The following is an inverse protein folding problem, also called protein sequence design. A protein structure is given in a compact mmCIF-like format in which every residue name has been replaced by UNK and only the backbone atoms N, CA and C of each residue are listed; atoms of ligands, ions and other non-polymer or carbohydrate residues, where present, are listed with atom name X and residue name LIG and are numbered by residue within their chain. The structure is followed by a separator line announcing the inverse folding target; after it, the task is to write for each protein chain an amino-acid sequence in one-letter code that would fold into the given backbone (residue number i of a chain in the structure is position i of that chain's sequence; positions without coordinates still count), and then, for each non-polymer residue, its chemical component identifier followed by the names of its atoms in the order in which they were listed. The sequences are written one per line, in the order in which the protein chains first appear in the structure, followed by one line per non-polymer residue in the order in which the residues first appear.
data_IF_201253408662
#
_entry.id   IF_201253408662
#
_cell.length_a   1.000
_cell.length_b   1.000
_cell.length_c   1.000
_cell.angle_alpha   90.00
_cell.angle_beta   90.00
_cell.angle_gamma   90.00
#
_symmetry.space_group_name_H-M   'P 1'
#
loop_
_entity.id
_entity.type
_entity.pdbx_description
1 polymer ?
#
# COMPACT_ATOMS: atom_id res chain seq x y z
N UNK A 1 24.18 0.56 -5.83
CA UNK A 1 22.72 0.09 -6.82
C UNK A 1 21.82 0.05 -6.01
N UNK A 2 20.62 0.00 -6.38
CA UNK A 2 19.48 0.04 -5.69
C UNK A 2 18.26 -1.23 -5.88
N UNK A 3 18.09 -1.87 -5.17
CA UNK A 3 17.14 -2.86 -5.41
C UNK A 3 15.41 -2.42 -4.95
N UNK A 4 14.76 -2.50 -6.01
CA UNK A 4 13.38 -2.44 -5.49
C UNK A 4 12.60 -3.62 -6.19
N UNK A 5 11.57 -4.34 -4.65
CA UNK A 5 10.91 -5.39 -5.02
C UNK A 5 9.52 -4.22 -5.36
N UNK A 6 8.64 -5.50 -5.82
CA UNK A 6 7.00 -4.84 -6.33
C UNK A 6 7.15 -4.01 -7.35
N UNK A 7 8.10 -3.45 -7.78
CA UNK A 7 8.76 -2.34 -9.21
C UNK A 7 7.42 -2.77 -9.99
N UNK A 8 6.49 -3.48 -10.31
CA UNK A 8 5.70 -3.42 -11.61
C UNK A 8 4.02 -3.46 -10.71
N UNK A 9 4.63 -2.99 -9.79
CA UNK A 9 3.34 -2.28 -9.08
C UNK A 9 2.88 -1.23 -8.78
N UNK A 10 1.59 -0.26 -8.20
CA UNK A 10 1.16 1.24 -8.67
C UNK A 10 2.51 1.88 -8.19
N UNK A 11 3.04 1.82 -6.61
CA UNK A 11 4.15 2.68 -6.07
C UNK A 11 5.52 2.36 -7.11
N UNK A 12 5.51 1.22 -6.95
CA UNK A 12 7.09 0.49 -7.52
C UNK A 12 7.51 1.14 -9.31
N UNK A 13 6.16 0.93 -9.65
CA UNK A 13 6.46 1.76 -11.12
C UNK A 13 6.71 3.50 -11.23
N UNK A 14 6.15 3.68 -10.46
CA UNK A 14 6.23 5.15 -10.23
C UNK A 14 7.62 5.65 -9.82
N UNK A 15 8.46 4.20 -8.72
CA UNK A 15 9.67 4.63 -7.69
C UNK A 15 10.55 4.37 -8.96
N UNK A 16 10.55 3.15 -9.61
CA UNK A 16 11.70 3.00 -10.82
C UNK A 16 11.33 4.58 -11.67
N UNK A 17 10.48 4.94 -12.13
CA UNK A 17 10.20 5.96 -13.01
C UNK A 17 11.49 7.38 -12.79
N UNK A 18 11.22 7.63 -11.30
CA UNK A 18 11.23 8.36 -10.67
C UNK A 18 13.27 8.05 -10.00
N UNK A 19 13.45 6.80 -10.17
CA UNK A 19 15.13 7.26 -9.68
C UNK A 19 15.77 6.92 -11.71
N UNK A 20 15.35 6.46 -12.49
CA UNK A 20 15.83 6.38 -13.74
C UNK A 20 15.98 7.97 -14.26
N UNK A 21 14.37 8.79 -14.04
CA UNK A 21 14.67 10.36 -14.06
C UNK A 21 16.28 10.96 -13.80
N UNK A 22 16.49 10.10 -11.97
CA UNK A 22 17.40 10.73 -11.45
C UNK A 22 18.68 10.67 -11.61
N UNK A 23 18.77 9.23 -12.95
CA UNK A 23 20.25 8.75 -13.58
C UNK A 23 20.42 7.84 -12.61
N UNK A 24 19.38 7.45 -11.50
CA UNK A 24 19.97 6.35 -10.80
C UNK A 24 19.42 4.83 -11.18
N UNK A 25 20.85 4.34 -11.12
CA UNK A 25 20.97 2.54 -11.58
C UNK A 25 20.02 1.43 -10.22
N UNK A 26 19.10 0.93 -11.27
CA UNK A 26 18.23 0.01 -10.27
C UNK A 26 18.55 -1.53 -10.73
N UNK A 27 17.96 -2.04 -9.97
CA UNK A 27 17.93 -3.41 -10.31
C UNK A 27 16.21 -4.01 -9.59
N UNK A 28 15.46 -4.61 -10.50
CA UNK A 28 13.86 -4.77 -9.67
C UNK A 28 13.69 -6.76 -10.01
N UNK A 29 13.35 -6.75 -8.42
CA UNK A 29 12.78 -8.89 -8.54
C UNK A 29 11.47 -8.34 -9.19
N UNK A 30 11.19 -9.87 -9.84
CA UNK A 30 9.95 -9.74 -10.63
C UNK A 30 9.65 -11.12 -10.66
N UNK A 31 8.59 -11.64 -10.47
CA UNK A 31 8.59 -13.19 -10.91
C UNK A 31 8.53 -13.26 -12.38
N UNK A 32 8.83 -14.55 -12.91
CA UNK A 32 8.50 -15.13 -14.43
C UNK A 32 7.32 -14.69 -15.28
N UNK A 33 6.21 -14.41 -14.40
CA UNK A 33 5.05 -14.33 -14.98
C UNK A 33 4.32 -13.08 -15.01
N UNK A 34 5.45 -12.14 -14.28
CA UNK A 34 4.77 -10.86 -13.91
C UNK A 34 4.61 -9.25 -14.87
N UNK A 35 3.23 -9.09 -15.11
CA UNK A 35 3.05 -7.89 -15.91
C UNK A 35 3.72 -7.03 -15.58
N UNK A 36 4.12 -6.25 -16.90
CA UNK A 36 5.16 -5.32 -16.72
C UNK A 36 4.56 -3.86 -17.55
N UNK A 37 3.02 -3.93 -17.52
CA UNK A 37 2.71 -3.48 -18.80
C UNK A 37 2.70 -1.68 -17.91
N UNK A 38 2.60 -1.34 -16.42
CA UNK A 38 3.26 -0.38 -16.03
C UNK A 38 4.36 0.39 -15.86
N UNK A 39 5.49 -0.27 -16.41
CA UNK A 39 6.86 -0.16 -16.62
C UNK A 39 7.43 -0.43 -18.05
N UNK A 40 6.67 -1.04 -19.20
CA UNK A 40 7.06 -1.09 -20.32
C UNK A 40 7.56 -0.18 -20.96
N UNK A 41 7.19 1.21 -20.88
CA UNK A 41 8.49 2.27 -21.21
C UNK A 41 9.51 2.41 -20.88
N UNK A 42 10.15 2.02 -19.63
CA UNK A 42 11.38 2.14 -18.45
C UNK A 42 12.16 0.77 -18.82
N UNK A 43 11.38 -0.20 -19.20
CA UNK A 43 11.81 -1.99 -18.51
C UNK A 43 13.42 -2.22 -19.22
N UNK A 44 13.44 -1.62 -20.20
CA UNK A 44 15.24 -1.66 -20.92
C UNK A 44 16.03 -0.69 -20.14
N UNK A 45 15.81 -0.07 -19.20
CA UNK A 45 16.59 0.35 -18.37
C UNK A 45 16.57 0.43 -16.78
N UNK A 46 15.96 -1.06 -16.84
CA UNK A 46 15.91 -1.71 -15.66
C UNK A 46 16.70 -2.95 -15.62
N UNK A 47 17.35 -3.67 -14.68
CA UNK A 47 18.19 -4.65 -14.11
C UNK A 47 17.14 -5.49 -13.41
N UNK A 48 16.79 -6.51 -14.56
CA UNK A 48 15.44 -7.02 -13.97
C UNK A 48 16.31 -8.72 -13.79
N UNK A 49 15.94 -8.91 -12.58
CA UNK A 49 15.90 -10.51 -11.84
C UNK A 49 14.80 -11.36 -11.34
N UNK A 50 14.72 -12.47 -12.14
CA UNK A 50 13.63 -12.95 -11.74
C UNK A 50 13.57 -13.60 -10.68
N UNK A 51 12.79 -13.50 -9.78
CA UNK A 51 12.44 -14.33 -8.33
C UNK A 51 11.05 -13.81 -7.43
N UNK A 52 11.07 -14.16 -6.60
CA UNK A 52 9.60 -14.20 -5.29
C UNK A 52 10.66 -14.20 -4.04
N UNK A 53 10.09 -12.85 -3.26
CA UNK A 53 9.94 -12.52 -2.10
C UNK A 53 10.10 -13.75 -1.21
N UNK A 54 9.37 -14.80 -1.62
CA UNK A 54 9.25 -15.86 -0.64
C UNK A 54 10.39 -16.95 -1.03
N UNK A 55 11.07 -16.25 -2.15
CA UNK A 55 12.28 -17.87 -2.23
C UNK A 55 13.83 -16.81 -1.65
N UNK A 56 14.21 -17.43 -1.14
CA UNK A 56 15.79 -16.92 -0.41
C UNK A 56 16.62 -17.10 -1.35
N UNK A 57 16.74 -17.99 -2.56
CA UNK A 57 17.79 -17.98 -2.93
C UNK A 57 17.81 -17.06 -4.34
N UNK A 58 16.35 -16.49 -5.02
CA UNK A 58 16.14 -15.85 -5.59
C UNK A 58 16.42 -14.11 -5.32
N UNK A 59 16.08 -14.62 -4.04
CA UNK A 59 16.25 -12.92 -3.05
C UNK A 59 18.41 -12.14 -2.80
N UNK A 60 18.64 -13.87 -2.75
CA UNK A 60 20.09 -13.74 -2.37
C UNK A 60 20.94 -13.19 -4.24
N UNK A 61 20.20 -13.91 -4.94
CA UNK A 61 20.70 -13.13 -6.17
C UNK A 61 20.71 -11.98 -6.53
N UNK A 62 19.22 -11.55 -6.74
CA UNK A 62 18.90 -9.99 -6.23
C UNK A 62 19.62 -9.00 -5.71
N UNK A 63 20.01 -9.80 -4.45
CA UNK A 63 20.92 -8.41 -3.51
C UNK A 63 22.57 -8.12 -3.20
N UNK A 64 23.15 -9.12 -4.52
CA UNK A 64 24.65 -9.08 -5.11
C UNK A 64 24.69 -7.49 -5.03
N UNK A 65 25.40 -6.99 -4.27
CA UNK A 65 25.87 -6.04 -4.78
C UNK A 65 24.91 -4.44 -4.44
N UNK A 66 24.24 -4.80 -4.03
CA UNK A 66 22.75 -3.98 -3.79
C UNK A 66 23.43 -3.14 -1.80
N UNK A 67 23.14 -1.71 -2.45
CA UNK A 67 23.19 -0.95 -0.86
C UNK A 67 22.30 -0.26 -0.21
N UNK A 68 21.13 -0.34 -1.14
CA UNK A 68 20.23 0.11 -0.90
C UNK A 68 18.51 -0.50 -1.35
N UNK A 69 17.40 -0.30 -0.55
CA UNK A 69 16.32 -1.50 -1.16
C UNK A 69 15.40 -0.27 -0.74
N UNK A 70 14.49 -0.64 -1.41
CA UNK A 70 12.85 0.04 -1.53
C UNK A 70 11.60 -1.33 -1.60
N UNK A 71 11.59 -1.88 -0.21
CA UNK A 71 10.92 -2.90 -0.03
C UNK A 71 8.88 -2.46 -0.57
N UNK A 72 8.85 -2.87 -1.88
CA UNK A 72 7.23 -2.63 -2.26
C UNK A 72 6.44 -3.79 -2.38
N UNK A 73 7.37 -5.17 -2.63
CA UNK A 73 6.15 -6.29 -2.79
C UNK A 73 5.38 -6.06 -1.57
N UNK A 74 3.81 -6.14 -2.11
CA UNK A 74 3.07 -6.74 -1.19
C UNK A 74 1.63 -6.94 -2.11
N UNK A 75 0.70 -7.96 -0.71
CA UNK A 75 -0.50 -8.35 -1.97
C UNK A 75 -1.28 -7.48 -1.40
N UNK A 76 -2.80 -7.18 -1.72
CA UNK A 76 -3.78 -6.09 -1.09
C UNK A 76 -4.89 -7.44 -1.52
N UNK A 77 -5.42 -7.86 -0.68
CA UNK A 77 -6.99 -8.77 -0.91
C UNK A 77 -7.94 -8.35 0.49
N UNK A 78 -9.11 -8.44 0.63
CA UNK A 78 -10.32 -8.63 1.87
C UNK A 78 -10.44 -9.88 1.11
N UNK A 79 -10.80 -10.67 0.91
CA UNK A 79 -10.77 -11.72 0.54
C UNK A 79 -10.52 -12.69 1.52
N UNK A 80 -11.25 -13.50 2.69
CA UNK A 80 -11.09 -14.44 3.41
C UNK A 80 -10.39 -15.38 3.02
N UNK A 81 -10.34 -15.81 1.69
CA UNK A 81 -9.48 -16.85 0.84
C UNK A 81 -8.22 -16.45 0.64
N UNK A 82 -8.18 -15.47 0.89
CA UNK A 82 -6.50 -15.44 0.38
C UNK A 82 -5.43 -14.69 1.52
N UNK A 83 -6.04 -14.84 2.82
CA UNK A 83 -5.64 -14.60 4.42
C UNK A 83 -3.87 -15.46 4.17
N UNK A 84 -4.01 -16.92 4.00
CA UNK A 84 -3.02 -17.92 3.99
C UNK A 84 -1.46 -16.50 3.52
N UNK A 85 -2.38 -16.52 1.44
CA UNK A 85 -1.31 -15.57 0.76
C UNK A 85 -0.80 -14.70 1.42
N UNK A 86 -1.79 -13.48 2.02
CA UNK A 86 -1.25 -12.47 3.32
C UNK A 86 -0.22 -12.59 3.50
N UNK A 87 -0.27 -13.85 4.59
CA UNK A 87 0.60 -13.91 5.40
C UNK A 87 2.11 -14.41 4.92
N UNK A 88 2.29 -15.09 3.69
CA UNK A 88 3.12 -15.82 3.23
C UNK A 88 3.89 -14.48 2.44
N UNK A 89 3.36 -14.01 1.72
CA UNK A 89 3.75 -13.01 0.62
C UNK A 89 4.07 -11.79 1.51
N UNK A 90 2.91 -11.17 2.51
CA UNK A 90 3.40 -9.56 3.13
C UNK A 90 4.31 -9.89 4.40
N UNK A 91 4.42 -11.05 5.39
CA UNK A 91 4.71 -11.85 6.38
C UNK A 91 6.22 -11.82 5.75
N UNK A 92 6.25 -13.35 6.05
CA UNK A 92 7.10 -13.91 5.53
C UNK A 92 7.91 -13.04 4.42
N UNK A 93 7.26 -13.26 3.01
CA UNK A 93 8.26 -12.31 2.22
C UNK A 93 8.55 -11.36 2.89
N UNK A 94 8.11 -10.18 3.76
CA UNK A 94 9.41 -9.30 4.45
C UNK A 94 10.59 -9.67 5.08
N UNK A 95 10.07 -10.40 6.14
CA UNK A 95 11.26 -11.23 7.20
C UNK A 95 12.08 -12.13 6.09
N UNK A 96 12.10 -12.56 4.65
CA UNK A 96 13.46 -12.57 4.02
C UNK A 96 14.12 -11.64 3.65
N UNK A 97 12.98 -10.39 2.72
CA UNK A 97 13.97 -9.04 2.82
C UNK A 97 14.59 -8.41 3.58
N UNK A 98 14.43 -8.48 4.87
CA UNK A 98 15.24 -7.52 6.01
C UNK A 98 15.88 -8.99 6.46
N UNK A 99 16.15 -10.18 6.54
CA UNK A 99 17.21 -10.76 6.60
C UNK A 99 18.00 -10.75 6.04
N UNK A 100 17.92 -11.19 4.67
CA UNK A 100 18.77 -11.10 3.17
C UNK A 100 19.45 -9.56 2.91
N UNK A 101 18.74 -8.31 3.52
CA UNK A 101 19.47 -6.95 3.75
C UNK A 101 20.17 -6.68 4.80
N UNK A 102 19.73 -7.31 6.11
CA UNK A 102 21.40 -7.60 7.18
C UNK A 102 22.47 -8.73 6.68
N UNK A 103 22.00 -9.13 6.28
CA UNK A 103 23.12 -10.68 5.71
C UNK A 103 24.12 -9.49 4.89
N UNK A 104 23.39 -8.92 3.73
CA UNK A 104 24.39 -8.33 2.88
C UNK A 104 25.05 -6.97 3.44
N UNK A 105 24.51 -6.53 4.44
CA UNK A 105 24.84 -5.06 4.87
C UNK A 105 24.63 -4.37 3.98
N UNK A 106 23.28 -4.23 3.82
CA UNK A 106 22.87 -3.29 2.75
C UNK A 106 22.67 -1.72 4.03
N UNK A 107 23.08 -0.85 3.66
CA UNK A 107 23.36 0.05 4.01
C UNK A 107 21.72 1.18 4.76
N UNK A 108 20.79 1.27 3.43
CA UNK A 108 19.20 1.50 3.81
C UNK A 108 18.25 0.69 3.48
N UNK A 109 17.13 0.24 4.05
CA UNK A 109 15.89 0.04 3.37
C UNK A 109 14.85 1.43 3.96
N UNK A 110 14.16 0.89 3.00
CA UNK A 110 12.65 1.86 2.68
C UNK A 110 11.29 0.86 2.59
N UNK A 111 10.64 0.95 4.03
CA UNK A 111 9.38 -0.61 3.74
C UNK A 111 8.53 0.47 3.42
N UNK A 112 7.73 0.07 2.26
CA UNK A 112 6.06 0.45 1.61
C UNK A 112 5.47 -0.33 2.95
N UNK A 113 4.65 -0.12 3.48
CA UNK A 113 4.21 -0.38 4.67
C UNK A 113 2.39 0.53 4.50
N UNK A 114 1.46 0.70 5.64
CA UNK A 114 0.03 1.13 5.22
C UNK A 114 -0.49 1.42 6.32
N UNK A 115 -1.45 2.52 5.95
CA UNK A 115 -2.10 3.19 7.07
C UNK A 115 -3.10 1.71 7.82
N UNK A 116 -2.97 0.84 7.14
CA UNK A 116 -3.73 -0.11 7.64
C UNK A 116 -3.14 -0.99 8.60
N UNK A 117 -1.50 -1.01 8.73
CA UNK A 117 -0.66 -1.45 9.70
C UNK A 117 -1.03 -0.42 11.51
N UNK A 118 -1.02 0.82 11.03
CA UNK A 118 -0.86 2.10 12.12
C UNK A 118 -2.26 1.30 12.93
N UNK A 119 -1.93 1.64 14.33
CA UNK A 119 -3.30 1.34 15.39
C UNK A 119 -4.51 2.31 15.43
N UNK A 120 -5.40 1.69 15.67
CA UNK A 120 -6.66 2.38 15.73
C UNK A 120 -7.27 2.25 17.11
N UNK A 121 -8.48 2.98 17.72
CA UNK A 121 -9.18 2.92 18.98
C UNK A 121 -10.16 2.48 18.76
N UNK A 122 -10.85 2.26 17.18
CA UNK A 122 -12.03 1.75 16.77
C UNK A 122 -13.10 3.23 17.36
N UNK A 123 -12.82 4.19 17.80
CA UNK A 123 -13.61 5.17 17.99
C UNK A 123 -14.09 6.22 16.63
N UNK A 124 -15.34 6.49 16.41
CA UNK A 124 -15.62 7.29 15.18
C UNK A 124 -15.58 8.61 15.70
N UNK A 125 -14.81 8.99 14.41
CA UNK A 125 -14.28 10.42 14.43
C UNK A 125 -12.63 10.88 15.03
N UNK A 126 -11.80 9.37 15.09
CA UNK A 126 -10.31 9.17 16.05
C UNK A 126 -9.77 10.05 15.12
N UNK A 127 -8.51 10.63 14.89
CA UNK A 127 -7.41 11.34 14.49
C UNK A 127 -6.31 9.76 15.42
N UNK A 128 -5.93 9.01 14.37
CA UNK A 128 -4.73 8.27 14.21
C UNK A 128 -3.25 8.85 13.94
N UNK A 129 -2.33 8.69 14.50
CA UNK A 129 -0.99 8.96 14.52
C UNK A 129 -0.24 7.87 14.71
N UNK A 130 1.22 8.04 14.24
CA UNK A 130 1.99 6.81 14.50
C UNK A 130 2.35 5.86 15.86
N UNK A 131 1.96 7.16 16.81
CA UNK A 131 2.33 5.92 18.05
C UNK A 131 0.69 5.15 18.40
N UNK A 132 -0.51 5.53 17.77
CA UNK A 132 -1.52 5.03 18.66
C UNK A 132 -1.44 3.34 18.40
N UNK A 133 -2.12 2.84 19.81
CA UNK A 133 -1.53 1.82 20.37
C UNK A 133 -2.57 0.60 19.36
N UNK A 134 -1.90 -0.48 19.07
CA UNK A 134 -2.28 -1.53 17.90
C UNK A 134 -3.02 -2.11 18.91
N UNK A 135 -4.42 -2.98 18.55
CA UNK A 135 -4.87 -3.53 19.32
C UNK A 135 -5.88 -4.73 18.16
N UNK A 136 -5.47 -5.60 18.06
CA UNK A 136 -6.35 -6.63 17.29
C UNK A 136 -7.72 -6.86 17.57
N UNK A 137 -8.80 -6.53 18.55
CA UNK A 137 -9.74 -6.23 18.17
C UNK A 137 -10.33 -5.23 17.22
N UNK A 138 -9.22 -4.00 17.19
CA UNK A 138 -10.10 -3.00 16.51
C UNK A 138 -9.32 -3.33 14.79
N UNK A 139 -9.05 -3.96 14.58
CA UNK A 139 -8.53 -4.89 13.02
C UNK A 139 -9.25 -5.89 12.81
N UNK A 140 -10.44 -5.48 11.52
CA UNK A 140 -10.94 -6.74 10.96
C UNK A 140 -11.12 -6.96 9.72
N UNK A 141 -9.40 -6.85 9.40
CA UNK A 141 -9.72 -7.20 7.96
C UNK A 141 -8.26 -8.07 8.47
N UNK A 142 -8.16 -9.35 7.58
CA UNK A 142 -6.66 -10.17 7.40
C UNK A 142 -5.89 -9.08 6.71
N UNK A 143 -5.75 -8.14 5.68
CA UNK A 143 -4.50 -7.13 4.78
C UNK A 143 -4.24 -6.45 6.29
N UNK A 144 -5.08 -5.92 6.90
CA UNK A 144 -3.98 -5.14 7.96
C UNK A 144 -3.35 -5.94 9.49
N UNK A 145 -4.03 -7.14 9.62
CA UNK A 145 -2.98 -7.86 9.95
C UNK A 145 -1.82 -8.14 10.07
N UNK A 146 -1.64 -8.30 8.49
CA UNK A 146 -0.48 -8.72 7.39
C UNK A 146 0.49 -8.01 7.53
N UNK A 147 0.19 -6.93 7.19
CA UNK A 147 0.96 -5.44 6.98
C UNK A 147 1.51 -5.19 8.44
N UNK A 148 0.71 -4.66 9.41
CA UNK A 148 1.16 -4.95 10.89
C UNK A 148 2.33 -5.96 11.31
N UNK A 149 2.46 -7.37 11.08
CA UNK A 149 2.64 -8.25 11.11
C UNK A 149 4.00 -7.90 10.49
N UNK A 150 4.16 -7.86 9.10
CA UNK A 150 4.99 -7.40 8.37
C UNK A 150 6.08 -6.04 8.68
N UNK A 151 5.38 -5.11 9.81
CA UNK A 151 5.88 -4.17 10.12
C UNK A 151 6.67 -4.57 11.33
N UNK A 152 6.24 -5.52 11.84
CA UNK A 152 7.09 -6.19 13.20
C UNK A 152 8.10 -7.02 12.33
N UNK A 153 8.49 -7.74 11.46
CA UNK A 153 9.52 -8.45 10.67
C UNK A 153 10.36 -6.72 10.63
N UNK A 154 10.02 -5.97 10.06
CA UNK A 154 11.24 -4.72 10.12
C UNK A 154 11.47 -4.03 11.18
N UNK A 155 10.69 -4.06 12.19
CA UNK A 155 11.29 -3.33 13.56
C UNK A 155 11.94 -4.08 14.31
N UNK A 156 11.80 -5.75 14.18
CA UNK A 156 13.00 -7.13 14.44
C UNK A 156 14.34 -6.41 14.06
N UNK A 157 14.45 -6.47 12.49
CA UNK A 157 15.16 -6.33 11.98
C UNK A 157 16.54 -4.71 11.98
N UNK A 158 15.33 -4.09 12.49
CA UNK A 158 16.31 -2.78 13.15
C UNK A 158 16.57 -2.99 14.34
N UNK A 159 16.17 -3.40 15.06
CA UNK A 159 16.41 -3.91 16.26
C UNK A 159 18.20 -4.85 16.74
N UNK A 160 17.98 -6.09 15.08
CA UNK A 160 19.39 -6.39 14.77
C UNK A 160 20.25 -5.30 14.12
N UNK A 161 20.04 -4.15 13.90
CA UNK A 161 21.12 -3.45 13.30
C UNK A 161 20.78 -3.13 11.77
N UNK A 162 19.99 -3.27 11.10
CA UNK A 162 19.07 -2.83 9.84
C UNK A 162 18.79 -1.29 10.06
N UNK A 163 19.46 -0.40 9.45
CA UNK A 163 18.96 0.62 8.64
C UNK A 163 18.09 0.63 8.32
N UNK A 164 16.46 1.27 8.37
CA UNK A 164 15.63 1.30 8.00
C UNK A 164 14.30 2.21 8.27
N UNK A 165 13.41 2.53 7.31
CA UNK A 165 12.43 3.64 7.83
C UNK A 165 10.95 3.37 7.54
N UNK A 166 9.84 3.19 7.61
CA UNK A 166 8.77 2.57 7.49
C UNK A 166 7.79 3.68 6.97
N UNK A 167 7.17 3.44 5.52
CA UNK A 167 6.32 4.56 5.37
C UNK A 167 4.59 3.97 5.37
N UNK A 168 3.74 4.43 6.05
CA UNK A 168 2.30 4.01 6.38
C UNK A 168 1.23 5.14 5.22
N UNK A 169 1.52 4.44 3.99
CA UNK A 169 0.57 5.37 2.78
C UNK A 169 -0.64 5.41 3.41
N UNK A 170 -1.51 6.36 3.37
CA UNK A 170 -3.16 6.00 3.23
C UNK A 170 -3.34 5.68 1.85
N UNK A 171 -5.45 6.14 1.34
CA UNK A 171 -5.00 5.21 -0.17
C UNK A 171 -4.82 6.41 -1.15
N UNK A 172 -3.75 5.61 -1.30
CA UNK A 172 -2.59 5.73 -2.62
C UNK A 172 -3.85 6.18 -4.11
N UNK A 173 -3.51 7.21 -4.33
CA UNK A 173 -4.24 7.49 -6.15
C UNK A 173 -3.23 7.79 -6.88
N UNK A 174 -3.15 7.50 -8.46
CA UNK A 174 -2.07 7.23 -8.92
C UNK A 174 -3.01 6.89 -10.39
N UNK A 175 -2.09 7.15 -11.60
CA UNK A 175 -2.88 6.35 -12.32
C UNK A 175 -2.16 4.81 -12.84
N UNK A 176 -2.43 3.66 -12.94
CA UNK A 176 -2.27 2.82 -12.99
C UNK A 176 -3.18 1.09 -13.08
N UNK A 177 -2.53 0.20 -12.91
CA UNK A 177 -3.85 -0.83 -13.38
C UNK A 177 -5.51 -0.79 -12.90
N UNK A 178 -6.52 -0.45 -13.62
CA UNK A 178 -7.67 -0.24 -13.55
C UNK A 178 -8.63 -1.27 -12.64
N UNK A 179 -7.93 -2.52 -12.78
CA UNK A 179 -8.51 -3.78 -12.24
C UNK A 179 -7.99 -3.96 -10.95
N UNK A 180 -7.26 -3.07 -10.24
CA UNK A 180 -6.31 -3.77 -9.16
C UNK A 180 -6.24 -2.55 -8.09
N UNK A 181 -5.80 -2.88 -6.97
CA UNK A 181 -5.95 -2.04 -5.94
C UNK A 181 -7.01 -0.52 -5.98
N UNK A 182 -6.00 0.35 -5.20
CA UNK A 182 -7.08 1.61 -5.28
C UNK A 182 -7.65 3.05 -6.96
N UNK A 183 -6.89 1.78 -7.84
CA UNK A 183 -7.27 2.14 -8.86
C UNK A 183 -8.61 1.75 -9.24
N UNK A 184 -9.09 0.78 -8.94
CA UNK A 184 -10.48 0.16 -9.31
C UNK A 184 -11.79 0.86 -8.29
N UNK A 185 -11.30 1.68 -7.68
CA UNK A 185 -12.24 2.72 -7.18
C UNK A 185 -12.93 3.40 -8.76
N UNK A 186 -12.10 4.09 -9.67
CA UNK A 186 -12.07 4.54 -10.59
C UNK A 186 -12.95 4.11 -11.72
N UNK A 187 -12.54 2.67 -11.91
CA UNK A 187 -13.36 1.79 -12.81
C UNK A 187 -14.56 1.03 -12.18
N UNK A 188 -14.76 1.29 -11.05
CA UNK A 188 -15.93 1.27 -10.20
C UNK A 188 -17.19 2.58 -10.35
N UNK A 189 -16.79 3.73 -10.45
CA UNK A 189 -17.47 5.33 -10.86
C UNK A 189 -17.31 5.54 -11.89
N UNK A 190 -16.79 4.82 -13.29
CA UNK A 190 -16.44 4.84 -14.42
C UNK A 190 -17.80 3.75 -14.85
N UNK A 191 -18.19 3.08 -14.13
CA UNK A 191 -19.06 1.67 -14.61
C UNK A 191 -20.44 2.25 -13.99
N UNK A 192 -20.53 3.13 -13.34
CA UNK A 192 -21.87 3.92 -13.00
C UNK A 192 -22.49 3.19 -11.86
N UNK A 193 -21.24 3.09 -10.79
CA UNK A 193 -21.45 2.64 -9.40
C UNK A 193 -22.19 3.76 -8.46
N UNK A 194 -23.91 3.59 -7.50
CA UNK A 194 -24.51 4.51 -7.88
C UNK A 194 -24.86 5.08 -5.51
N UNK A 195 -23.35 4.05 -5.41
CA UNK A 195 -23.95 4.47 -3.82
C UNK A 195 -22.82 4.55 -3.43
N UNK A 196 -22.70 5.65 -2.38
CA UNK A 196 -21.87 6.50 -1.46
C UNK A 196 -22.01 6.27 0.26
N UNK A 197 -20.77 6.16 1.02
CA UNK A 197 -21.23 6.24 2.52
C UNK A 197 -20.27 7.64 2.71
N UNK A 198 -20.63 7.97 4.18
CA UNK A 198 -19.99 9.14 4.72
C UNK A 198 -18.99 8.92 5.56
N UNK A 199 -18.11 7.32 5.57
CA UNK A 199 -17.19 7.73 6.31
C UNK A 199 -15.73 8.55 5.35
N UNK A 200 -14.80 8.66 6.47
CA UNK A 200 -13.76 9.61 6.19
C UNK A 200 -12.63 8.12 6.04
N UNK A 201 -11.71 8.73 5.15
CA UNK A 201 -10.17 8.31 5.74
C UNK A 201 -9.39 8.74 4.72
N UNK A 202 -7.92 8.24 4.62
CA UNK A 202 -6.80 9.24 4.20
C UNK A 202 -6.78 9.07 2.76
N UNK A 203 -6.28 10.24 1.78
CA UNK A 203 -5.47 9.66 0.42
C UNK A 203 -4.38 10.64 0.10
N UNK A 204 -3.33 10.20 -0.55
CA UNK A 204 -2.42 10.61 -1.00
C UNK A 204 -1.72 10.10 -2.69
N UNK A 205 -1.92 11.32 -2.64
CA UNK A 205 -0.78 10.67 -4.21
C UNK A 205 0.31 10.16 -4.23
N UNK A 206 0.86 9.14 -5.61
CA UNK A 206 1.54 8.22 -5.47
C UNK A 206 2.50 8.73 -5.81
N UNK A 207 2.76 10.10 -6.65
CA UNK A 207 4.08 10.88 -6.37
C UNK A 207 4.54 11.54 -5.12
N UNK A 208 4.28 12.04 -4.63
CA UNK A 208 4.40 12.25 -2.77
C UNK A 208 4.87 10.85 -2.41
N UNK A 209 3.98 9.67 -2.07
CA UNK A 209 4.57 8.57 -1.76
C UNK A 209 6.14 7.96 -2.19
N UNK A 210 6.28 8.33 -3.62
CA UNK A 210 7.52 7.97 -4.13
C UNK A 210 8.64 9.04 -3.16
N UNK A 211 8.31 10.52 -3.92
CA UNK A 211 9.50 11.75 -3.61
C UNK A 211 9.79 11.42 -1.68
N UNK A 212 8.71 11.03 -0.97
CA UNK A 212 8.86 11.00 0.51
C UNK A 212 9.60 9.86 0.51
N UNK A 213 9.18 8.83 0.20
CA UNK A 213 10.20 7.26 0.23
C UNK A 213 12.15 7.74 -0.18
N UNK A 214 12.02 9.07 -1.44
CA UNK A 214 13.01 9.28 -1.96
C UNK A 214 14.06 9.47 -0.51
N UNK A 215 13.17 10.92 -0.58
CA UNK A 215 14.21 11.84 0.29
C UNK A 215 14.38 11.19 1.93
N UNK A 216 13.39 10.25 2.54
CA UNK A 216 13.73 9.04 3.29
C UNK A 216 14.69 8.78 2.96
N UNK A 217 14.90 7.90 2.06
CA UNK A 217 16.24 6.49 1.72
C UNK A 217 17.66 7.83 1.81
N UNK A 218 17.82 9.05 1.49
CA UNK A 218 18.68 9.89 1.22
C UNK A 218 18.53 10.59 2.77
N UNK A 219 17.89 10.71 3.50
CA UNK A 219 18.14 11.44 4.47
C UNK A 219 19.21 10.19 5.84
N UNK A 220 19.53 11.36 6.90
CA UNK A 220 19.84 10.08 7.99
C UNK A 220 18.92 9.65 8.94
N UNK A 221 17.54 9.93 8.54
CA UNK A 221 16.25 9.35 9.36
C UNK A 221 16.39 7.62 9.67
N UNK A 222 16.45 7.50 10.37
CA UNK A 222 16.11 5.72 10.56
C UNK A 222 15.03 5.69 11.92
N UNK A 223 15.09 4.33 11.65
CA UNK A 223 14.36 3.86 12.93
C UNK A 223 12.75 4.42 13.45
N UNK A 224 12.15 5.03 12.71
CA UNK A 224 10.92 5.42 12.13
C UNK A 224 9.97 5.33 11.21
N UNK A 225 8.34 5.32 11.61
CA UNK A 225 7.80 5.34 10.93
C UNK A 225 6.78 6.65 10.29
N UNK A 226 6.50 6.61 9.41
CA UNK A 226 5.47 8.23 8.83
C UNK A 226 4.55 7.76 8.22
N UNK A 227 3.13 8.43 8.96
CA UNK A 227 2.19 8.07 7.99
C UNK A 227 2.31 8.76 7.17
N UNK A 228 1.87 9.08 5.70
CA UNK A 228 2.03 9.86 4.38
C UNK A 228 0.60 9.63 3.97
N UNK A 229 0.44 11.02 4.50
CA UNK A 229 -1.71 11.26 4.15
C UNK A 229 -1.19 12.49 3.80
N UNK A 230 -2.20 13.27 2.66
CA UNK A 230 -2.21 14.31 1.84
C UNK A 230 -3.60 14.88 2.46
N UNK A 231 -4.55 14.61 2.87
CA UNK A 231 -5.72 15.03 3.05
C UNK A 231 -6.69 13.47 3.25
N UNK A 232 -7.18 14.28 4.80
CA UNK A 232 -8.66 13.24 5.12
C UNK A 232 -9.84 13.43 4.40
N UNK A 233 -10.79 12.90 3.31
CA UNK A 233 -11.93 13.26 2.45
C UNK A 233 -12.89 11.73 2.62
N UNK A 234 -14.19 12.60 2.47
CA UNK A 234 -15.32 11.80 2.73
C UNK A 234 -15.54 10.48 1.42
N UNK A 235 -15.46 9.72 1.48
CA UNK A 235 -15.74 8.92 0.50
C UNK A 235 -16.64 8.97 -0.54
N UNK A 236 -17.63 10.15 -0.13
CA UNK A 236 -18.81 10.63 -1.06
C UNK A 236 -17.91 11.52 -1.96
N UNK A 237 -17.04 12.26 -1.31
CA UNK A 237 -16.75 13.87 -1.98
C UNK A 237 -15.25 13.25 -3.06
N UNK A 238 -14.56 12.04 -2.10
CA UNK A 238 -14.08 11.57 -3.45
C UNK A 238 -14.64 10.62 -4.64
N UNK A 239 -15.23 9.91 -4.14
CA UNK A 239 -16.22 9.18 -5.61
C UNK A 239 -16.53 10.05 -6.28
N UNK A 240 -17.27 11.34 -5.76
CA UNK A 240 -17.59 12.87 -7.44
C UNK A 240 -16.89 13.33 -7.52
N UNK A 241 -15.81 13.33 -6.94
CA UNK A 241 -14.35 14.19 -8.02
C UNK A 241 -14.15 12.89 -8.58
N UNK A 242 -14.31 11.94 -8.54
CA UNK A 242 -13.94 10.87 -9.81
C UNK A 242 -14.63 10.94 -10.96
N UNK A 243 -15.49 11.12 -10.66
CA UNK A 243 -17.09 11.31 -11.76
C UNK A 243 -16.58 12.29 -12.09
N UNK A 244 -16.66 13.13 -11.60
CA UNK A 244 -16.64 14.53 -12.21
C UNK A 244 -15.15 14.68 -13.21
N UNK A 245 -14.01 14.11 -12.87
CA UNK A 245 -13.11 13.98 -13.43
C UNK A 245 -12.80 12.92 -14.72
N UNK A 246 -13.83 12.02 -14.89
CA UNK A 246 -14.04 10.91 -15.68
C UNK A 246 -15.10 11.49 -16.34
N UNK A 247 -15.93 12.63 -16.42
CA UNK A 247 -17.06 12.93 -17.41
C UNK A 247 -18.11 11.92 -16.75
N UNK A 248 -18.75 11.42 -15.60
CA UNK A 248 -19.50 10.55 -15.76
C UNK A 248 -19.82 11.06 -14.58
N UNK A 249 -21.48 10.59 -14.04
CA UNK A 249 -22.46 10.89 -12.80
C UNK A 249 -21.87 9.89 -11.49
N UNK A 250 -21.28 10.83 -10.63
CA UNK A 250 -20.69 9.93 -9.32
C UNK A 250 -21.82 9.52 -8.56
N UNK A 251 -21.35 8.89 -7.28
CA UNK A 251 -22.56 8.21 -6.95
C UNK A 251 -23.35 8.88 -5.90
N UNK A 252 -24.79 8.95 -6.00
CA UNK A 252 -25.63 10.01 -5.47
C UNK A 252 -26.64 9.14 -4.38
N UNK A 253 -26.85 7.78 -4.36
CA UNK A 253 -27.33 7.32 -3.02
C UNK A 253 -26.83 7.18 -1.86
N UNK A 254 -27.31 7.37 -0.96
CA UNK A 254 -26.37 7.42 -0.02
C UNK A 254 -26.70 5.91 1.18
N UNK A 255 -25.91 4.90 0.82
CA UNK A 255 -25.25 3.91 1.62
C UNK A 255 -25.10 3.72 2.89
N UNK A 256 -26.53 3.69 4.07
CA UNK A 256 -26.08 3.42 5.14
C UNK A 256 -25.65 2.41 5.54
N UNK A 257 -25.44 2.03 7.17
CA UNK A 257 -25.18 0.91 7.86
C UNK A 257 -25.79 -0.22 7.18
N UNK A 258 -27.28 -0.64 7.10
CA UNK A 258 -28.53 -1.29 6.88
C UNK A 258 -28.11 -1.83 5.29
N UNK A 259 -28.02 -0.70 4.45
CA UNK A 259 -27.76 -0.24 2.82
C UNK A 259 -26.27 -1.87 2.97
N UNK A 260 -25.53 -0.93 3.32
CA UNK A 260 -24.12 -1.49 3.18
C UNK A 260 -24.09 -2.99 4.01
N UNK A 261 -24.76 -3.25 5.17
CA UNK A 261 -24.61 -4.88 5.22
C UNK A 261 -25.49 -5.76 4.75
N UNK A 262 -26.69 -5.24 3.49
CA UNK A 262 -27.32 -5.84 2.55
C UNK A 262 -25.99 -5.86 1.28
N UNK A 263 -25.53 -5.27 1.22
CA UNK A 263 -24.92 -5.27 -0.45
C UNK A 263 -23.87 -6.23 -0.18
N UNK A 264 -23.12 -6.00 0.96
CA UNK A 264 -21.91 -7.55 1.10
C UNK A 264 -22.57 -9.04 0.98
N UNK A 265 -23.85 -8.88 1.48
CA UNK A 265 -24.33 -10.55 1.89
C UNK A 265 -24.55 -10.95 0.03
N UNK A 266 -24.85 -9.94 -0.80
CA UNK A 266 -25.37 -9.92 -1.99
C UNK A 266 -24.11 -10.47 -2.60
N UNK A 267 -23.26 -9.72 -2.75
CA UNK A 267 -21.77 -9.70 -3.46
C UNK A 267 -21.21 -11.15 -2.82
N UNK A 268 -21.49 -11.38 -1.67
CA UNK A 268 -20.80 -12.68 -0.89
C UNK A 268 -21.60 -13.92 -1.85
N UNK A 269 -23.05 -13.80 -1.84
CA UNK A 269 -24.08 -14.61 -2.69
C UNK A 269 -23.55 -14.76 -3.55
N UNK A 270 -23.26 -13.74 -5.12
CA UNK A 270 -23.28 -13.72 -6.28
C UNK A 270 -21.32 -14.25 -5.99
N UNK A 271 -20.23 -13.89 -5.09
CA UNK A 271 -18.65 -14.83 -5.39
C UNK A 271 -18.96 -16.35 -4.82
N UNK A 272 -20.09 -17.03 -4.79
CA UNK A 272 -20.17 -18.40 -4.79
C UNK A 272 -20.67 -19.04 -6.08
N UNK A 273 -20.95 -18.43 -7.41
CA UNK A 273 -21.78 -18.69 -7.94
C UNK A 273 -20.84 -18.19 -9.55
N UNK A 274 -19.78 -16.82 -8.93
CA UNK A 274 -18.87 -16.62 -10.48
C UNK A 274 -17.27 -16.88 -10.37
N UNK A 275 -17.23 -17.33 -9.08
CA UNK A 275 -15.86 -17.44 -8.53
C UNK A 275 -15.28 -16.66 -8.26
N UNK A 276 -15.15 -15.03 -8.37
CA UNK A 276 -14.88 -14.27 -8.42
C UNK A 276 -14.92 -13.57 -6.70
N UNK A 277 -14.01 -12.54 -6.28
CA UNK A 277 -13.84 -11.94 -5.01
C UNK A 277 -14.90 -11.18 -5.35
N UNK A 278 -15.76 -11.19 -3.63
CA UNK A 278 -16.81 -10.04 -3.95
C UNK A 278 -16.15 -8.64 -3.59
N UNK A 279 -16.89 -7.56 -4.73
CA UNK A 279 -16.47 -6.57 -5.04
C UNK A 279 -16.36 -5.86 -3.92
N UNK A 280 -17.65 -5.90 -2.62
CA UNK A 280 -17.78 -5.61 -1.25
C UNK A 280 -17.70 -6.76 -0.28
N UNK A 281 -16.79 -6.68 0.69
CA UNK A 281 -17.27 -7.53 1.92
C UNK A 281 -17.69 -6.87 3.10
N UNK A 282 -17.63 -7.78 3.55
CA UNK A 282 -18.25 -7.46 5.21
C UNK A 282 -17.30 -6.25 5.91
N UNK A 283 -15.92 -6.42 5.59
CA UNK A 283 -14.55 -5.71 6.17
C UNK A 283 -14.89 -4.15 5.89
N UNK A 284 -14.59 -4.04 4.27
CA UNK A 284 -15.07 -3.09 3.48
C UNK A 284 -16.19 -2.03 3.99
N UNK A 285 -17.56 -2.89 3.66
CA UNK A 285 -18.60 -2.32 4.41
C UNK A 285 -18.39 -1.42 5.28
N UNK A 286 -17.59 -2.01 6.71
CA UNK A 286 -17.63 -1.66 8.02
C UNK A 286 -17.00 -0.30 8.21
N UNK A 287 -15.56 -0.59 7.45
CA UNK A 287 -13.95 0.43 7.53
C UNK A 287 -15.12 1.79 6.55
N UNK A 288 -15.94 1.62 5.64
CA UNK A 288 -16.36 2.66 4.55
C UNK A 288 -17.21 3.58 5.36
N UNK A 289 -17.88 2.71 6.38
CA UNK A 289 -18.87 3.83 7.23
C UNK A 289 -18.07 4.36 8.40
N UNK A 290 -17.20 4.41 8.66
CA UNK A 290 -16.12 4.63 9.67
C UNK A 290 -15.87 6.10 9.23
N UNK A 291 -15.48 6.98 10.32
CA UNK A 291 -14.44 8.89 9.72
C UNK A 291 -13.39 8.11 11.18
N UNK A 292 -12.34 7.86 9.90
CA UNK A 292 -10.95 8.11 10.69
C UNK A 292 -9.58 9.25 10.23
N UNK A 293 -9.59 9.66 10.93
CA UNK A 293 -8.51 10.60 10.35
C UNK A 293 -7.14 10.46 10.25
N UNK A 294 -6.58 10.63 9.97
CA UNK A 294 -4.67 10.60 10.28
C UNK A 294 -3.84 11.92 9.77
N UNK A 295 -2.99 11.90 10.87
CA UNK A 295 -2.45 12.62 10.57
C UNK A 295 -1.12 13.14 9.76
N UNK A 296 -0.56 13.50 9.65
CA UNK A 296 0.97 13.65 8.57
C UNK A 296 1.60 14.90 9.33
N UNK A 297 1.48 15.52 10.53
CA UNK A 297 2.34 16.37 10.77
C UNK A 297 3.58 15.87 10.98
N UNK A 298 4.11 14.85 11.23
CA UNK A 298 5.48 14.40 11.88
C UNK A 298 6.18 14.34 10.37
N UNK A 299 5.79 13.59 9.19
CA UNK A 299 6.46 13.64 7.87
C UNK A 299 6.39 15.05 7.20
N UNK A 300 5.69 15.64 7.37
CA UNK A 300 5.43 17.34 7.09
C UNK A 300 6.55 18.17 7.61
N UNK A 301 6.95 18.02 9.35
CA UNK A 301 7.46 18.70 9.98
C UNK A 301 9.47 17.86 9.76
N UNK A 302 9.12 16.69 9.57
CA UNK A 302 10.82 16.33 9.29
C UNK A 302 11.13 16.09 8.14
N UNK A 303 10.35 16.46 7.07
CA UNK A 303 11.01 16.89 5.91
C UNK A 303 10.61 17.78 4.98
N UNK A 304 10.40 18.79 6.02
CA UNK A 304 9.21 20.26 5.34
C UNK A 304 8.75 20.14 4.03
N UNK A 305 7.88 18.68 4.27
CA UNK A 305 6.87 18.15 2.87
C UNK A 305 5.61 18.83 2.92
N UNK A 306 5.33 19.55 1.60
CA UNK A 306 4.12 19.89 0.93
C UNK A 306 3.60 19.19 0.08
N UNK A 307 2.11 18.61 0.31
CA UNK A 307 1.71 17.98 -0.65
C UNK A 307 1.20 18.40 -1.86
N UNK A 308 1.01 17.28 -2.94
CA UNK A 308 0.43 18.10 -4.29
C UNK A 308 -0.93 18.03 -3.74
#
# INVERSE_FOLDING_TARGET
MILVTGANGLVGSYLCRYLIMQGTPLRALKRPDSNLRLVSDIAHKIEWVDGDVNDVMSLEAAMQGIEKVYHCAAIISYSKKNADKLMLVNVEGTANVVNIALEFGVKKLVHLSSIAAVGKTGRDGETVVEDTPWERKNFTSNYAISKFLAEREVWRAIAEGLNAVIINPSIIVGAGNWDSGSCKLFTTVYNGFKYYTEGVTGYVDVRDVVKIATQLMESDITEQRFIVNAENVMYRDFLQTIGAGLNVQGPTVKAGKNLSALAWRVEWVKSLFNGKEPSVTKQTAAIANKKVFYNNEKIKQTLDYQFI
#
